data_IF_327034476853
#
_entry.id   IF_327034476853
#
_cell.length_a   1.000
_cell.length_b   1.000
_cell.length_c   1.000
_cell.angle_alpha   90.00
_cell.angle_beta   90.00
_cell.angle_gamma   90.00
#
_symmetry.space_group_name_H-M   'P 1'
#
loop_
_entity.id
_entity.type
_entity.pdbx_description
1 polymer ?
#
# COMPACT_ATOMS: atom_id res chain seq x y z
N UNK A 1 -3.40 25.84 -9.39
CA UNK A 1 -3.61 24.85 -9.90
C UNK A 1 -2.76 23.92 -9.07
N UNK A 2 -3.32 22.97 -8.72
CA UNK A 2 -2.72 21.59 -7.93
C UNK A 2 -1.42 21.12 -8.32
N UNK A 3 -0.36 21.15 -7.48
CA UNK A 3 0.96 20.18 -7.93
C UNK A 3 0.21 18.72 -7.84
N UNK A 4 1.09 18.25 -8.09
CA UNK A 4 1.08 16.55 -7.94
C UNK A 4 2.06 15.96 -7.54
N UNK A 5 2.63 15.36 -6.55
CA UNK A 5 3.75 14.94 -5.70
C UNK A 5 3.76 13.54 -6.21
N UNK A 6 4.94 12.97 -6.95
CA UNK A 6 4.92 11.59 -7.20
C UNK A 6 6.64 11.02 -6.48
N UNK A 7 6.44 9.91 -6.18
CA UNK A 7 7.51 9.29 -5.00
C UNK A 7 8.19 8.35 -5.81
N UNK A 8 9.25 7.79 -6.31
CA UNK A 8 9.85 6.92 -6.93
C UNK A 8 10.78 6.24 -6.34
N UNK A 9 10.77 4.68 -6.00
CA UNK A 9 11.90 4.17 -5.38
C UNK A 9 12.54 2.47 -6.31
N UNK A 10 13.72 2.27 -6.25
CA UNK A 10 13.72 1.21 -6.91
C UNK A 10 14.53 0.32 -5.33
N UNK A 11 13.94 -0.68 -4.61
CA UNK A 11 14.50 -1.65 -3.60
C UNK A 11 14.56 -3.06 -4.32
N UNK A 12 15.73 -3.85 -3.66
CA UNK A 12 15.16 -5.63 -3.82
C UNK A 12 13.92 -6.22 -3.47
N UNK A 13 14.13 -5.24 -1.85
CA UNK A 13 12.72 -6.08 -1.08
C UNK A 13 11.75 -4.99 -1.17
N UNK A 14 10.18 -5.70 -1.56
CA UNK A 14 9.18 -5.13 -2.06
C UNK A 14 8.82 -4.19 -0.28
N UNK A 15 8.82 -4.65 0.65
CA UNK A 15 8.52 -3.85 1.83
C UNK A 15 9.42 -2.15 2.02
N UNK A 16 11.17 -2.29 1.93
CA UNK A 16 11.89 -1.49 1.90
C UNK A 16 11.36 -0.38 0.78
N UNK A 17 10.90 -1.39 -0.20
CA UNK A 17 10.61 -0.15 -1.30
C UNK A 17 9.07 0.73 -0.86
N UNK A 18 8.69 0.29 -0.62
CA UNK A 18 6.95 0.81 0.01
C UNK A 18 7.21 1.71 1.34
N UNK A 19 7.87 1.46 1.98
CA UNK A 19 8.66 2.09 3.29
C UNK A 19 9.19 3.42 2.86
N UNK A 20 10.37 3.48 1.96
CA UNK A 20 11.08 4.56 0.95
C UNK A 20 10.00 5.09 0.03
N UNK A 21 9.55 5.08 -0.38
CA UNK A 21 8.18 5.72 -1.25
C UNK A 21 7.17 6.62 -0.58
N UNK A 22 6.61 5.92 0.92
CA UNK A 22 5.76 6.27 2.19
C UNK A 22 6.90 7.70 2.87
N UNK A 23 8.13 7.67 2.72
CA UNK A 23 8.71 8.50 3.65
C UNK A 23 9.16 9.92 2.87
N UNK A 24 9.39 9.21 1.56
CA UNK A 24 9.72 10.01 0.57
C UNK A 24 7.75 11.40 0.38
N UNK A 25 7.02 10.64 1.13
CA UNK A 25 5.46 11.18 0.84
C UNK A 25 5.62 11.85 2.01
N UNK A 26 6.39 11.94 2.89
CA UNK A 26 5.95 12.47 4.17
C UNK A 26 5.78 11.60 5.48
N UNK A 27 5.97 10.52 5.37
CA UNK A 27 5.78 9.31 6.18
C UNK A 27 4.15 8.64 5.49
N UNK A 28 4.11 7.08 6.19
CA UNK A 28 2.38 6.85 6.74
C UNK A 28 1.46 7.42 7.06
N UNK A 29 2.25 8.31 8.30
CA UNK A 29 1.41 9.10 9.33
C UNK A 29 0.61 10.34 8.54
N UNK A 30 1.00 10.54 7.28
CA UNK A 30 0.34 11.63 6.72
C UNK A 30 -1.01 11.48 5.94
N UNK A 31 -1.23 9.82 5.81
CA UNK A 31 -2.43 9.26 5.35
C UNK A 31 -3.14 8.46 6.29
N UNK A 32 -2.63 8.01 7.10
CA UNK A 32 -3.22 7.00 8.25
C UNK A 32 -3.07 7.56 9.30
N UNK A 33 -3.91 7.79 10.49
CA UNK A 33 -3.94 8.22 11.66
C UNK A 33 -4.30 7.45 12.47
N UNK A 34 -4.02 7.36 14.28
CA UNK A 34 -4.32 6.76 15.23
C UNK A 34 -5.84 6.29 15.81
N UNK A 35 -5.96 5.11 15.48
CA UNK A 35 -7.92 5.11 15.44
C UNK A 35 -8.58 4.89 14.37
N UNK A 36 -8.25 5.11 13.56
CA UNK A 36 -8.71 4.89 11.81
C UNK A 36 -9.00 3.51 11.16
N UNK A 37 -10.18 2.94 11.11
CA UNK A 37 -9.86 1.85 9.66
C UNK A 37 -10.07 2.26 8.50
N UNK A 38 -8.97 1.11 8.03
CA UNK A 38 -8.18 1.37 6.67
C UNK A 38 -8.92 0.10 5.83
N UNK A 39 -9.38 0.62 4.35
CA UNK A 39 -9.08 -0.27 3.53
C UNK A 39 -8.02 0.03 2.64
N UNK A 40 -7.64 -1.08 2.14
CA UNK A 40 -6.49 -1.18 1.55
C UNK A 40 -7.40 -1.93 0.05
N UNK A 41 -7.22 -1.21 -1.05
CA UNK A 41 -7.76 -1.44 -2.09
C UNK A 41 -6.81 -1.87 -3.19
N UNK A 42 -5.73 -3.42 -2.91
CA UNK A 42 -5.18 -4.20 -4.12
C UNK A 42 -5.93 -4.43 -5.53
N UNK A 43 -5.02 -4.70 -5.99
CA UNK A 43 -5.57 -5.16 -7.80
C UNK A 43 -5.16 -6.44 -7.51
N UNK A 44 -6.50 -7.63 -7.77
CA UNK A 44 -7.42 -9.10 -7.38
C UNK A 44 -7.78 -9.09 -8.21
N UNK A 45 -8.17 -8.51 -9.31
CA UNK A 45 -9.33 -9.03 -10.05
C UNK A 45 -9.38 -10.06 -11.12
N UNK A 46 -7.84 -10.43 -11.63
CA UNK A 46 -7.45 -11.76 -12.36
C UNK A 46 -6.82 -12.55 -11.99
N UNK A 47 -6.80 -13.78 -11.24
CA UNK A 47 -5.79 -14.73 -11.05
C UNK A 47 -4.58 -15.07 -11.94
N UNK A 48 -4.12 -13.68 -12.32
CA UNK A 48 -2.60 -13.95 -12.98
C UNK A 48 -1.63 -13.54 -11.66
N UNK A 49 -0.26 -14.15 -12.23
CA UNK A 49 0.82 -14.23 -11.07
C UNK A 49 1.36 -13.14 -10.76
N UNK A 50 1.81 -12.99 -10.06
CA UNK A 50 2.62 -11.52 -9.12
C UNK A 50 3.31 -10.67 -9.90
N UNK A 51 4.36 -11.29 -10.79
CA UNK A 51 5.15 -11.29 -12.00
C UNK A 51 4.65 -10.15 -13.31
N UNK A 52 3.41 -10.50 -13.55
CA UNK A 52 2.30 -9.71 -14.74
C UNK A 52 2.35 -8.44 -13.98
N UNK A 53 2.36 -8.24 -12.71
CA UNK A 53 1.91 -6.61 -12.43
C UNK A 53 0.66 -6.81 -12.31
N UNK A 54 -0.85 -7.48 -13.19
CA UNK A 54 -2.01 -7.61 -12.94
C UNK A 54 -2.49 -7.83 -11.70
N UNK A 55 -1.52 -8.82 -10.91
CA UNK A 55 -2.28 -9.10 -9.61
C UNK A 55 -1.07 -8.34 -8.27
N UNK A 56 -1.73 -7.63 -8.07
CA UNK A 56 -0.70 -7.04 -6.57
C UNK A 56 0.18 -7.85 -5.79
N UNK A 57 1.55 -7.85 -5.96
CA UNK A 57 2.26 -8.38 -5.01
C UNK A 57 1.96 -8.43 -3.84
N UNK A 58 1.54 -9.38 -2.91
CA UNK A 58 1.03 -9.59 -1.63
C UNK A 58 2.11 -9.26 -0.56
N UNK A 59 3.43 -8.89 -0.64
CA UNK A 59 4.69 -8.71 -0.11
C UNK A 59 4.16 -6.78 -0.19
N UNK A 60 3.66 -6.65 -0.86
CA UNK A 60 3.66 -5.31 -0.80
C UNK A 60 2.38 -4.66 -0.05
N UNK A 61 1.05 -5.84 -0.38
CA UNK A 61 0.18 -5.62 0.60
C UNK A 61 0.60 -5.54 2.27
N UNK A 62 1.22 -6.42 2.42
CA UNK A 62 1.55 -6.66 3.97
C UNK A 62 2.66 -6.20 4.25
N UNK A 63 3.49 -4.94 3.67
CA UNK A 63 3.99 -3.76 4.19
C UNK A 63 3.13 -3.00 4.49
N UNK A 64 2.19 -2.37 4.05
CA UNK A 64 1.14 -1.39 4.20
C UNK A 64 0.33 -1.65 5.34
N UNK A 65 0.10 -3.08 5.02
CA UNK A 65 -0.66 -3.28 6.58
C UNK A 65 0.36 -3.13 8.08
N UNK A 66 1.47 -3.05 7.48
CA UNK A 66 2.17 -3.74 9.09
C UNK A 66 2.75 -2.01 9.14
N UNK A 67 2.47 -1.12 8.24
CA UNK A 67 2.76 0.65 8.50
C UNK A 67 1.51 1.09 8.80
N UNK A 68 -0.08 0.97 8.44
CA UNK A 68 -0.95 1.59 9.01
C UNK A 68 -1.12 1.21 10.50
N UNK A 69 -0.67 0.03 11.13
CA UNK A 69 -0.86 -0.69 12.36
C UNK A 69 0.19 0.31 13.36
N UNK A 70 1.95 0.44 12.45
CA UNK A 70 2.84 1.43 12.94
C UNK A 70 2.02 2.29 13.54
N UNK A 71 1.73 2.94 13.35
CA UNK A 71 1.22 4.54 13.65
C UNK A 71 -0.64 4.60 13.92
N UNK A 72 -1.19 2.93 14.78
CA UNK A 72 -1.97 2.87 15.13
C UNK A 72 -3.39 2.73 14.80
N UNK A 73 -3.32 2.51 13.50
CA UNK A 73 -4.94 1.90 12.17
C UNK A 73 -5.74 1.19 14.03
N UNK A 74 -6.73 1.66 13.51
CA UNK A 74 -7.69 0.24 14.66
C UNK A 74 -8.27 -1.04 14.02
N UNK A 75 -7.79 -0.93 12.22
CA UNK A 75 -8.65 -2.27 11.81
C UNK A 75 -7.50 -2.26 10.22
N UNK A 76 -7.61 -2.84 9.54
CA UNK A 76 -6.64 -2.70 8.46
C UNK A 76 -7.55 -3.68 7.75
N UNK A 77 -8.72 -3.51 6.84
CA UNK A 77 -9.61 -4.19 5.32
C UNK A 77 -8.57 -4.49 4.07
N UNK A 78 -8.55 -5.92 3.80
CA UNK A 78 -8.21 -5.52 2.33
C UNK A 78 -9.18 -6.30 1.61
N UNK A 79 -9.54 -5.50 0.89
CA UNK A 79 -11.07 -5.65 -0.02
C UNK A 79 -10.64 -4.95 -1.51
N UNK A 80 -10.88 -6.06 -2.36
CA UNK A 80 -10.81 -5.94 -3.83
C UNK A 80 -12.36 -6.27 -4.41
N UNK A 81 -12.82 -5.39 -5.57
CA UNK A 81 -13.89 -5.90 -6.10
C UNK A 81 -13.81 -6.93 -7.31
N UNK A 82 -14.73 -8.00 -7.78
CA UNK A 82 -14.54 -8.48 -8.86
C UNK A 82 -14.74 -7.92 -9.86
N UNK A 83 -14.10 -8.05 -11.72
CA UNK A 83 -14.78 -7.92 -12.49
C UNK A 83 -16.10 -7.95 -13.41
N UNK A 84 -16.22 -9.14 -12.51
CA UNK A 84 -17.63 -10.23 -12.88
C UNK A 84 -18.42 -10.16 -11.94
#
# INVERSE_FOLDING_TARGET
MTNSTISIAQEKEPSKCVQKILDLLGGISKFVQSGENILLKPNLVVPLKTETGVTTNPAIITALIDLCYSVGAEKVYVGDTPFF
#
